data_IF_572047643315
#
_entry.id   IF_572047643315
#
_cell.length_a   1.000
_cell.length_b   1.000
_cell.length_c   1.000
_cell.angle_alpha   90.00
_cell.angle_beta   90.00
_cell.angle_gamma   90.00
#
_symmetry.space_group_name_H-M   'P 1'
#
loop_
_entity.id
_entity.type
_entity.pdbx_description
1 polymer ?
#
# COMPACT_ATOMS: atom_id res chain seq x y z
N UNK A 1 21.17 14.13 -13.16
CA UNK A 1 22.81 14.48 -12.83
C UNK A 1 23.32 12.94 -12.65
N UNK A 2 22.64 12.09 -11.92
CA UNK A 2 23.74 10.93 -12.28
C UNK A 2 23.00 9.62 -13.57
N UNK A 3 21.91 10.20 -14.32
CA UNK A 3 21.41 9.70 -15.66
C UNK A 3 23.14 10.44 -16.46
N UNK A 4 23.02 11.53 -16.65
CA UNK A 4 23.63 12.08 -17.69
C UNK A 4 25.65 11.53 -17.23
N UNK A 5 25.64 11.37 -15.99
CA UNK A 5 26.79 10.31 -15.49
C UNK A 5 27.24 9.15 -15.81
N UNK A 6 26.22 8.09 -15.81
CA UNK A 6 26.12 7.34 -16.45
C UNK A 6 26.33 7.27 -18.14
N UNK A 7 25.94 7.70 -18.47
CA UNK A 7 25.57 7.50 -20.56
C UNK A 7 26.96 8.18 -20.65
N UNK A 8 27.44 9.54 -19.77
CA UNK A 8 28.79 10.12 -20.42
C UNK A 8 29.83 10.15 -19.94
N UNK A 9 30.29 9.72 -18.48
CA UNK A 9 31.05 9.70 -17.88
C UNK A 9 31.49 7.90 -17.37
N UNK A 10 30.23 7.21 -17.81
CA UNK A 10 30.23 5.49 -17.50
C UNK A 10 29.56 5.32 -16.80
N UNK A 11 29.50 3.99 -16.38
CA UNK A 11 28.45 3.34 -15.38
C UNK A 11 29.62 2.48 -14.08
N UNK A 12 30.64 2.72 -14.44
CA UNK A 12 31.51 2.73 -12.90
C UNK A 12 31.36 3.55 -11.84
N UNK A 13 31.70 4.95 -12.82
CA UNK A 13 31.09 6.17 -11.99
C UNK A 13 29.87 6.36 -11.50
N UNK A 14 28.55 6.04 -12.62
CA UNK A 14 27.38 6.05 -12.58
C UNK A 14 26.96 5.59 -11.24
N UNK A 15 27.38 4.45 -10.43
CA UNK A 15 26.73 3.26 -9.72
C UNK A 15 28.20 3.37 -8.45
N UNK A 16 28.72 3.81 -8.96
CA UNK A 16 29.92 4.27 -7.62
C UNK A 16 29.48 4.86 -6.33
N UNK A 17 29.11 6.53 -7.21
CA UNK A 17 28.61 7.35 -6.55
C UNK A 17 27.18 6.89 -5.85
N UNK A 18 26.13 6.12 -5.61
CA UNK A 18 25.12 5.79 -5.25
C UNK A 18 26.04 4.74 -4.14
N UNK A 19 26.63 4.03 -4.49
CA UNK A 19 27.07 2.79 -3.27
C UNK A 19 27.81 3.60 -2.44
N UNK A 20 28.96 4.50 -2.60
CA UNK A 20 29.81 5.41 -1.76
C UNK A 20 28.09 5.98 -0.59
N UNK A 21 27.69 6.60 -1.26
CA UNK A 21 26.45 7.53 -0.58
C UNK A 21 25.69 6.37 0.27
N UNK A 22 25.62 5.17 -0.08
CA UNK A 22 24.47 4.28 0.90
C UNK A 22 25.73 3.52 2.11
N UNK A 23 27.25 3.89 1.77
CA UNK A 23 27.88 2.95 2.67
C UNK A 23 28.27 4.66 3.68
N UNK A 24 27.85 5.40 3.76
CA UNK A 24 27.90 6.85 4.47
C UNK A 24 26.31 6.92 4.82
N UNK A 25 25.44 6.75 4.57
CA UNK A 25 24.47 6.80 4.94
C UNK A 25 24.05 5.08 6.38
N UNK A 26 24.83 4.22 6.06
CA UNK A 26 25.17 3.18 6.89
C UNK A 26 25.37 3.71 7.65
N UNK A 27 26.75 4.17 7.69
CA UNK A 27 27.86 4.05 8.45
C UNK A 27 27.32 5.08 9.69
N UNK A 28 26.61 6.52 9.28
CA UNK A 28 25.37 7.77 10.31
C UNK A 28 24.39 6.49 10.65
N UNK A 29 24.03 5.52 10.01
CA UNK A 29 22.76 4.71 10.55
C UNK A 29 23.35 4.18 12.58
N UNK A 30 24.55 3.49 11.91
CA UNK A 30 24.93 3.31 12.91
C UNK A 30 25.83 3.81 13.89
N UNK A 31 26.81 4.56 13.51
CA UNK A 31 27.11 5.90 14.77
C UNK A 31 25.84 6.59 15.50
N UNK A 32 24.69 6.66 15.50
CA UNK A 32 23.30 6.74 15.86
C UNK A 32 23.23 5.67 17.65
N UNK A 33 22.98 4.70 16.61
CA UNK A 33 22.80 3.25 17.74
C UNK A 33 22.75 4.05 19.35
N UNK A 34 23.51 4.30 19.53
CA UNK A 34 22.98 4.88 21.14
C UNK A 34 22.08 5.59 21.70
N UNK A 35 21.61 6.46 20.36
CA UNK A 35 20.68 7.33 20.30
C UNK A 35 19.02 6.66 20.69
N UNK A 36 18.93 5.47 19.80
CA UNK A 36 17.98 4.94 18.92
C UNK A 36 16.77 4.56 20.32
N UNK A 37 16.07 4.47 20.52
CA UNK A 37 14.62 4.41 21.35
C UNK A 37 14.13 2.75 20.71
N UNK A 38 14.47 1.72 21.11
CA UNK A 38 13.86 0.59 20.71
C UNK A 38 12.37 0.34 21.02
N UNK A 39 11.35 0.25 20.59
CA UNK A 39 10.67 -0.05 20.40
C UNK A 39 10.20 -1.31 20.13
N UNK A 40 8.94 -2.18 20.98
CA UNK A 40 9.03 -3.79 21.22
C UNK A 40 7.94 -3.77 19.80
N UNK A 41 8.08 -5.35 19.40
CA UNK A 41 7.93 -5.65 18.43
C UNK A 41 6.56 -5.92 18.45
N UNK A 42 5.49 -5.43 18.03
CA UNK A 42 3.65 -5.25 17.71
C UNK A 42 3.67 -6.58 17.12
N UNK A 43 4.23 -7.40 16.81
CA UNK A 43 3.49 -8.40 16.31
C UNK A 43 3.24 -8.72 14.42
N UNK A 44 2.50 -9.32 14.14
CA UNK A 44 2.28 -9.51 12.58
C UNK A 44 0.75 -9.49 12.18
N UNK A 45 0.60 -8.29 11.61
CA UNK A 45 -1.15 -8.37 10.83
C UNK A 45 -1.01 -9.59 10.10
N UNK A 46 0.05 -10.06 9.53
CA UNK A 46 -0.17 -10.95 8.20
C UNK A 46 0.08 -12.27 9.15
N UNK A 47 0.37 -12.69 9.80
CA UNK A 47 0.40 -13.79 10.93
C UNK A 47 -1.14 -13.93 11.49
N UNK A 48 -2.29 -13.08 12.08
CA UNK A 48 -3.50 -12.60 12.40
C UNK A 48 -4.43 -12.84 11.57
N UNK A 49 -4.10 -12.61 10.26
CA UNK A 49 -4.78 -12.96 9.01
C UNK A 49 -4.85 -14.59 8.84
N UNK A 50 -3.70 -15.39 8.65
CA UNK A 50 -3.17 -16.73 8.33
C UNK A 50 -3.87 -17.28 9.27
N UNK A 51 -3.97 -16.85 10.82
CA UNK A 51 -4.61 -17.39 11.69
C UNK A 51 -6.15 -17.67 11.96
N UNK A 52 -6.89 -16.63 11.36
CA UNK A 52 -8.35 -16.73 11.12
C UNK A 52 -8.43 -17.30 10.07
N UNK A 53 -7.87 -17.90 8.79
CA UNK A 53 -8.12 -18.69 7.54
C UNK A 53 -8.04 -20.05 8.31
N UNK A 54 -6.86 -20.29 9.01
CA UNK A 54 -6.78 -21.99 9.56
C UNK A 54 -7.25 -21.82 10.56
N UNK A 55 -8.27 -21.29 11.46
CA UNK A 55 -9.11 -21.49 12.11
C UNK A 55 -10.27 -21.21 11.59
N UNK A 56 -10.38 -20.85 10.73
CA UNK A 56 -12.04 -20.98 9.66
C UNK A 56 -12.09 -22.73 9.31
N UNK A 57 -10.67 -22.73 8.58
CA UNK A 57 -11.05 -24.19 8.11
C UNK A 57 -10.83 -25.21 8.64
N UNK A 58 -10.06 -25.08 10.07
CA UNK A 58 -10.05 -26.14 11.00
C UNK A 58 -11.53 -26.42 11.96
N UNK A 59 -12.39 -25.18 11.70
CA UNK A 59 -13.88 -25.13 12.60
C UNK A 59 -14.95 -25.39 11.57
N UNK A 60 -15.02 -25.83 9.93
CA UNK A 60 -15.52 -25.20 9.05
C UNK A 60 -16.57 -26.31 9.43
N UNK A 61 -16.39 -27.55 10.40
CA UNK A 61 -17.51 -28.25 9.80
C UNK A 61 -18.73 -27.94 10.66
N UNK A 62 -18.33 -27.14 12.11
CA UNK A 62 -19.26 -26.76 12.52
C UNK A 62 -20.18 -25.91 12.64
N UNK A 63 -21.49 -26.07 13.31
CA UNK A 63 -22.18 -25.43 13.47
C UNK A 63 -22.31 -23.69 13.62
N UNK A 64 -22.80 -22.45 13.36
CA UNK A 64 -22.07 -21.46 13.48
C UNK A 64 -23.53 -21.25 14.54
N UNK A 65 -23.41 -20.59 15.96
CA UNK A 65 -24.17 -20.31 16.80
C UNK A 65 -25.10 -18.85 16.09
N UNK A 66 -26.63 -18.87 16.61
CA UNK A 66 -27.39 -18.02 15.75
C UNK A 66 -26.90 -16.71 16.75
N UNK A 67 -26.97 -16.39 17.73
CA UNK A 67 -26.43 -15.58 18.35
C UNK A 67 -24.36 -15.04 18.66
N UNK A 68 -24.68 -13.79 18.19
CA UNK A 68 -23.52 -13.43 17.76
C UNK A 68 -22.42 -12.74 19.08
N UNK A 69 -23.69 -13.13 20.55
CA UNK A 69 -22.69 -12.72 21.64
C UNK A 69 -22.20 -13.97 22.23
N UNK A 70 -21.95 -15.20 21.54
CA UNK A 70 -21.44 -16.57 21.76
C UNK A 70 -20.18 -16.44 21.06
N UNK A 71 -19.63 -16.01 20.17
CA UNK A 71 -18.64 -15.17 19.64
C UNK A 71 -17.25 -14.98 20.83
N UNK A 72 -16.19 -16.26 20.83
CA UNK A 72 -15.15 -15.49 21.88
C UNK A 72 -14.51 -13.82 21.26
N UNK A 73 -14.58 -13.36 21.98
CA UNK A 73 -13.27 -11.82 22.05
C UNK A 73 -12.97 -11.65 23.77
N UNK A 74 -12.15 -10.98 23.27
CA UNK A 74 -11.14 -10.70 24.76
C UNK A 74 -11.74 -9.47 25.31
N UNK A 75 -11.45 -9.78 26.56
CA UNK A 75 -12.01 -8.29 27.24
C UNK A 75 -10.47 -6.58 26.84
N UNK A 76 -10.86 -5.96 27.17
CA UNK A 76 -9.93 -4.75 25.97
C UNK A 76 -8.65 -4.86 26.81
N UNK A 77 -8.18 -5.01 28.29
CA UNK A 77 -7.31 -4.94 28.92
C UNK A 77 -6.48 -6.58 28.38
N UNK A 78 -6.79 -7.33 27.43
CA UNK A 78 -5.84 -8.48 27.05
C UNK A 78 -5.39 -8.64 25.69
N UNK A 79 -5.86 -7.51 25.06
CA UNK A 79 -6.00 -7.17 23.56
C UNK A 79 -4.39 -7.42 22.92
N UNK A 80 -4.16 -8.17 21.93
CA UNK A 80 -2.97 -8.77 21.94
C UNK A 80 -2.11 -7.55 21.19
N UNK A 81 -2.74 -6.47 20.79
CA UNK A 81 -2.11 -5.14 20.25
C UNK A 81 -2.96 -4.04 21.14
N UNK A 82 -1.69 -3.25 22.14
CA UNK A 82 -2.09 -2.21 22.66
C UNK A 82 -3.25 -1.13 21.85
N UNK A 83 -4.23 -0.65 21.91
CA UNK A 83 -4.81 0.45 21.05
C UNK A 83 -5.70 -0.50 19.97
N UNK A 84 -6.06 -1.35 19.65
CA UNK A 84 -6.83 -2.10 18.69
C UNK A 84 -8.64 -1.53 18.94
N UNK A 85 -8.72 -0.84 18.40
CA UNK A 85 -10.22 -0.67 18.28
C UNK A 85 -11.31 -2.07 18.44
N UNK A 86 -12.17 -2.40 19.20
CA UNK A 86 -12.72 -3.83 18.92
C UNK A 86 -13.89 -3.08 17.64
N UNK A 87 -14.40 -4.00 16.42
CA UNK A 87 -15.02 -4.08 15.70
C UNK A 87 -15.96 -4.78 15.67
N UNK A 88 -17.01 -4.18 15.53
CA UNK A 88 -18.56 -4.79 15.43
C UNK A 88 -18.90 -5.88 14.40
N UNK A 89 -19.34 -6.64 14.67
CA UNK A 89 -19.57 -7.86 14.14
C UNK A 89 -20.35 -7.72 12.92
N UNK A 90 -19.59 -8.23 11.80
CA UNK A 90 -20.80 -8.27 10.52
C UNK A 90 -21.33 -9.69 9.92
N UNK A 91 -22.61 -9.70 9.57
CA UNK A 91 -23.20 -10.43 9.19
C UNK A 91 -22.73 -11.28 7.30
N UNK A 92 -21.65 -10.78 7.34
CA UNK A 92 -21.21 -10.91 5.92
C UNK A 92 -20.06 -11.82 6.08
N UNK A 93 -19.63 -12.96 4.72
CA UNK A 93 -18.59 -13.90 5.07
C UNK A 93 -18.31 -14.49 6.64
N UNK A 94 -19.62 -15.07 6.50
CA UNK A 94 -20.14 -16.12 7.62
C UNK A 94 -19.37 -17.27 8.11
N UNK A 95 -18.09 -17.88 7.01
CA UNK A 95 -17.51 -19.30 6.81
C UNK A 95 -16.24 -18.41 8.03
N UNK A 96 -15.53 -17.69 7.75
CA UNK A 96 -14.59 -16.94 8.54
C UNK A 96 -14.90 -16.51 10.50
N UNK A 97 -16.41 -16.08 10.69
CA UNK A 97 -17.03 -16.33 11.72
C UNK A 97 -17.00 -17.92 13.05
N UNK A 98 -16.85 -19.03 12.17
CA UNK A 98 -16.45 -19.76 12.64
C UNK A 98 -14.88 -20.36 13.64
N UNK A 99 -13.93 -19.44 13.03
CA UNK A 99 -12.87 -19.20 13.96
C UNK A 99 -13.06 -18.82 15.26
N UNK A 100 -14.24 -18.01 15.50
CA UNK A 100 -14.31 -17.50 16.87
C UNK A 100 -15.33 -18.53 17.32
N UNK A 101 -15.63 -19.21 17.11
CA UNK A 101 -16.51 -20.59 17.90
C UNK A 101 -15.90 -21.38 18.61
N UNK A 102 -16.48 -21.14 20.25
CA UNK A 102 -15.85 -21.77 20.97
C UNK A 102 -16.21 -23.26 20.82
N UNK A 103 -14.92 -24.06 20.57
CA UNK A 103 -15.88 -25.42 20.75
C UNK A 103 -15.21 -26.12 21.93
N UNK A 104 -16.31 -27.52 22.02
CA UNK A 104 -16.43 -28.47 23.71
C UNK A 104 -14.99 -28.68 24.34
N UNK A 105 -13.83 -28.93 23.08
CA UNK A 105 -12.45 -29.37 23.20
C UNK A 105 -11.89 -27.74 24.79
N UNK A 106 -12.10 -26.34 24.07
CA UNK A 106 -11.75 -25.59 24.27
C UNK A 106 -12.33 -24.92 25.68
N UNK A 107 -13.87 -25.84 26.02
CA UNK A 107 -14.12 -25.32 27.14
C UNK A 107 -13.56 -26.87 28.17
N UNK A 108 -13.55 -27.78 27.90
CA UNK A 108 -13.20 -28.82 28.42
C UNK A 108 -11.65 -28.78 29.19
N UNK A 109 -10.68 -27.71 28.56
CA UNK A 109 -9.48 -28.01 28.86
C UNK A 109 -9.18 -26.43 29.25
N UNK A 110 -10.29 -25.73 29.21
CA UNK A 110 -9.75 -23.67 29.31
C UNK A 110 -8.48 -23.35 28.77
N UNK A 111 -8.74 -24.12 27.16
CA UNK A 111 -7.41 -23.48 26.88
C UNK A 111 -7.78 -22.97 25.63
N UNK A 112 -8.16 -21.35 26.09
CA UNK A 112 -7.95 -20.30 24.80
C UNK A 112 -7.07 -19.81 24.57
N UNK A 113 -5.81 -20.36 24.83
CA UNK A 113 -4.32 -19.41 24.76
C UNK A 113 -4.03 -19.33 23.03
N UNK A 114 -4.29 -20.70 22.18
CA UNK A 114 -3.63 -20.90 20.75
C UNK A 114 -4.63 -19.77 19.91
N UNK A 115 -3.82 -19.30 19.09
CA UNK A 115 -4.60 -18.38 18.14
C UNK A 115 -4.80 -19.08 16.81
N UNK A 116 -4.15 -20.13 16.93
CA UNK A 116 -4.36 -20.97 15.74
C UNK A 116 -5.70 -21.43 15.38
N UNK A 117 -6.20 -21.96 16.65
CA UNK A 117 -7.09 -22.27 16.80
C UNK A 117 -8.84 -21.85 17.25
N UNK A 118 -8.39 -20.72 17.91
CA UNK A 118 -9.57 -19.61 18.32
C UNK A 118 -9.21 -18.38 18.26
N UNK A 119 -10.04 -17.74 17.25
CA UNK A 119 -9.77 -16.38 17.20
C UNK A 119 -10.80 -15.17 17.26
N UNK A 120 -10.39 -14.06 17.78
CA UNK A 120 -11.59 -12.94 17.81
C UNK A 120 -12.53 -12.66 17.25
N UNK A 121 -13.42 -12.06 17.18
CA UNK A 121 -14.16 -11.46 16.90
C UNK A 121 -13.47 -10.33 15.89
N UNK A 122 -12.76 -9.75 16.25
CA UNK A 122 -11.89 -7.76 15.96
C UNK A 122 -10.88 -8.79 15.45
N UNK A 123 -10.11 -9.76 14.80
CA UNK A 123 -9.66 -10.04 14.35
C UNK A 123 -10.09 -10.98 12.76
N UNK A 124 -11.54 -11.59 12.90
CA UNK A 124 -12.15 -11.60 11.48
C UNK A 124 -12.72 -10.85 11.19
N UNK A 125 -12.86 -9.73 11.67
CA UNK A 125 -13.28 -7.92 11.10
C UNK A 125 -12.29 -7.72 10.09
N UNK A 126 -11.08 -7.20 11.01
CA UNK A 126 -9.91 -7.35 10.08
C UNK A 126 -9.94 -7.43 8.62
N UNK A 127 -9.73 -9.15 8.78
CA UNK A 127 -9.52 -9.78 7.85
C UNK A 127 -10.63 -9.90 6.88
N UNK A 128 -12.13 -9.70 7.37
CA UNK A 128 -13.27 -9.03 6.52
C UNK A 128 -13.32 -7.78 5.98
N UNK A 129 -12.72 -6.92 6.35
CA UNK A 129 -12.07 -5.61 5.91
C UNK A 129 -11.36 -5.77 4.51
N UNK A 130 -10.20 -6.29 5.12
CA UNK A 130 -9.33 -6.44 4.15
C UNK A 130 -9.95 -6.95 2.70
N UNK A 131 -10.45 -8.08 2.85
CA UNK A 131 -11.10 -9.12 1.42
C UNK A 131 -12.41 -8.12 0.82
N UNK A 132 -13.19 -7.32 1.33
CA UNK A 132 -13.87 -5.98 1.06
C UNK A 132 -12.97 -5.05 0.31
N UNK A 133 -11.59 -4.71 0.80
CA UNK A 133 -10.99 -3.25 0.33
C UNK A 133 -9.86 -4.17 -1.50
N UNK A 134 -10.12 -5.64 -1.36
CA UNK A 134 -8.90 -6.35 -2.57
C UNK A 134 -8.98 -5.72 -3.69
N UNK A 135 -10.93 -5.43 -4.15
CA UNK A 135 -11.24 -5.26 -5.42
C UNK A 135 -10.69 -3.76 -5.67
N UNK A 136 -10.78 -3.32 -5.08
CA UNK A 136 -10.67 -1.65 -4.97
C UNK A 136 -8.75 -1.71 -4.90
N UNK A 137 -7.76 -2.08 -4.28
CA UNK A 137 -6.43 -2.80 -4.18
C UNK A 137 -6.49 -3.29 -5.70
N UNK A 138 -7.22 -4.19 -6.31
CA UNK A 138 -6.61 -4.68 -8.05
C UNK A 138 -6.74 -4.39 -8.51
N UNK A 139 -8.05 -3.12 -8.66
CA UNK A 139 -8.01 -2.03 -9.58
C UNK A 139 -6.50 -1.05 -9.71
N UNK A 140 -5.99 -1.17 -8.71
CA UNK A 140 -4.80 -0.32 -8.95
C UNK A 140 -3.40 -1.12 -9.54
N UNK A 141 -3.59 -1.90 -9.70
CA UNK A 141 -2.68 -2.93 -10.64
C UNK A 141 -2.74 -2.46 -12.00
N UNK A 142 -3.34 -1.73 -12.22
CA UNK A 142 -3.66 -1.27 -14.09
C UNK A 142 -2.44 0.05 -14.04
N UNK A 143 -3.07 1.16 -12.94
CA UNK A 143 -2.34 2.16 -12.55
C UNK A 143 -0.64 1.60 -12.85
N UNK A 144 -0.29 0.72 -11.37
CA UNK A 144 1.27 0.36 -11.19
C UNK A 144 1.69 0.13 -12.23
N UNK A 145 0.80 -0.75 -13.71
CA UNK A 145 1.18 -1.26 -15.04
C UNK A 145 1.90 0.00 -15.84
N UNK A 146 0.57 1.04 -15.66
CA UNK A 146 1.03 2.34 -16.44
C UNK A 146 2.07 3.09 -15.94
N UNK A 147 2.72 2.97 -14.80
CA UNK A 147 3.05 3.72 -13.55
C UNK A 147 4.91 3.45 -14.52
N UNK A 148 4.88 1.44 -14.58
CA UNK A 148 6.33 0.90 -14.73
C UNK A 148 6.54 1.34 -16.49
N UNK A 149 5.41 1.28 -17.31
CA UNK A 149 5.99 1.97 -18.57
C UNK A 149 6.42 3.01 -18.66
N UNK A 150 6.64 4.03 -17.71
CA UNK A 150 7.46 5.31 -17.69
C UNK A 150 8.61 5.32 -17.45
N UNK A 151 9.30 4.54 -16.66
CA UNK A 151 10.93 3.45 -16.78
C UNK A 151 11.41 3.08 -17.88
N UNK A 152 10.59 2.36 -18.36
CA UNK A 152 11.15 1.78 -19.81
C UNK A 152 10.11 1.89 -21.23
N UNK A 153 9.56 1.72 -21.79
CA UNK A 153 8.85 2.27 -22.77
C UNK A 153 8.94 3.94 -23.01
N UNK A 154 8.60 4.36 -22.12
CA UNK A 154 8.99 5.77 -22.37
C UNK A 154 10.09 6.53 -22.73
N UNK A 155 11.21 5.84 -21.90
CA UNK A 155 12.58 5.66 -22.37
C UNK A 155 12.86 5.70 -23.59
N UNK A 156 12.55 4.37 -23.81
CA UNK A 156 12.62 4.06 -25.69
C UNK A 156 12.27 4.84 -26.35
N UNK A 157 11.33 5.62 -25.93
CA UNK A 157 10.34 6.22 -27.16
C UNK A 157 11.14 7.54 -27.08
N UNK A 158 11.33 8.35 -26.08
CA UNK A 158 12.67 9.15 -25.59
C UNK A 158 13.48 9.45 -26.18
N UNK A 159 14.28 8.28 -26.65
CA UNK A 159 15.50 7.93 -27.28
C UNK A 159 15.78 8.20 -28.32
N UNK A 160 14.87 8.19 -29.59
CA UNK A 160 14.72 8.73 -30.96
C UNK A 160 13.55 10.09 -31.01
N UNK A 161 13.26 10.42 -30.21
CA UNK A 161 12.40 12.27 -30.16
C UNK A 161 14.16 12.81 -30.23
N UNK A 162 13.53 14.08 -30.84
CA UNK A 162 15.02 14.99 -30.57
C UNK A 162 15.02 15.77 -29.55
N UNK A 163 15.95 15.51 -28.58
CA UNK A 163 16.28 15.70 -27.36
C UNK A 163 17.30 16.69 -27.15
N UNK A 164 17.34 17.68 -28.25
CA UNK A 164 18.60 18.35 -28.26
C UNK A 164 18.12 19.87 -28.25
N UNK A 165 18.40 20.83 -26.95
CA UNK A 165 18.31 21.67 -26.74
C UNK A 165 19.51 22.97 -26.91
N UNK A 166 19.13 23.49 -27.50
CA UNK A 166 20.70 24.51 -28.63
C UNK A 166 22.01 23.17 -28.44
N UNK A 167 23.08 23.05 -27.41
CA UNK A 167 24.05 22.71 -27.93
C UNK A 167 24.12 21.65 -26.73
N UNK A 168 23.24 21.05 -26.15
CA UNK A 168 22.89 20.09 -24.57
C UNK A 168 22.14 18.97 -25.08
N UNK A 169 22.73 17.98 -25.11
CA UNK A 169 21.40 16.58 -25.83
C UNK A 169 21.01 16.06 -23.70
N UNK A 170 19.68 16.18 -23.97
CA UNK A 170 19.34 15.71 -22.49
C UNK A 170 19.53 13.88 -22.70
N UNK A 171 19.80 13.24 -21.93
CA UNK A 171 19.95 11.67 -21.74
C UNK A 171 18.16 11.27 -21.84
N UNK A 172 17.85 10.12 -22.06
CA UNK A 172 16.54 9.78 -22.50
C UNK A 172 15.93 9.39 -21.15
N UNK A 173 16.75 8.78 -20.44
CA UNK A 173 15.87 8.56 -18.57
C UNK A 173 16.19 9.62 -17.81
N UNK A 174 16.65 11.28 -18.11
CA UNK A 174 16.14 11.93 -17.58
C UNK A 174 15.27 12.58 -17.80
N UNK A 175 14.64 12.16 -18.80
CA UNK A 175 12.69 12.82 -19.07
C UNK A 175 11.77 12.12 -17.77
N UNK A 176 12.10 11.45 -16.72
CA UNK A 176 11.70 10.69 -15.56
C UNK A 176 11.50 12.16 -14.81
N UNK A 177 12.68 13.36 -14.98
CA UNK A 177 12.39 14.33 -14.34
C UNK A 177 11.04 15.35 -14.69
N UNK A 178 10.56 15.30 -15.50
CA UNK A 178 9.27 15.80 -15.66
C UNK A 178 8.07 15.08 -14.62
N UNK A 179 8.46 13.76 -14.64
CA UNK A 179 7.08 13.36 -13.45
C UNK A 179 7.65 13.98 -12.05
N UNK A 180 8.85 14.20 -11.73
CA UNK A 180 8.88 14.51 -10.31
C UNK A 180 8.71 15.98 -10.36
N UNK A 181 8.87 16.44 -11.35
CA UNK A 181 8.76 18.07 -11.40
C UNK A 181 7.07 18.42 -11.21
N UNK A 182 6.59 17.30 -12.07
CA UNK A 182 5.04 17.21 -11.78
C UNK A 182 4.40 16.94 -10.90
N UNK A 183 5.11 16.07 -9.95
CA UNK A 183 4.39 15.50 -8.56
C UNK A 183 5.35 17.04 -7.54
N UNK A 184 6.01 17.81 -7.56
CA UNK A 184 6.05 18.76 -7.02
C UNK A 184 5.56 19.86 -6.93
N UNK A 185 4.65 20.25 -8.37
CA UNK A 185 4.34 21.15 -8.93
C UNK A 185 2.82 20.89 -8.28
N UNK A 186 2.23 19.76 -8.73
CA UNK A 186 0.50 19.49 -8.32
C UNK A 186 0.18 19.11 -6.99
N UNK A 187 1.29 18.36 -6.21
CA UNK A 187 0.90 18.38 -4.45
C UNK A 187 0.20 19.57 -4.50
N UNK A 188 1.43 20.13 -3.84
CA UNK A 188 0.98 21.82 -3.52
C UNK A 188 -0.66 22.25 -4.03
N UNK A 189 -0.60 22.21 -5.49
CA UNK A 189 -1.77 22.99 -5.90
C UNK A 189 -2.91 21.76 -5.66
N UNK A 190 -2.91 20.54 -5.41
CA UNK A 190 -3.98 19.87 -5.22
C UNK A 190 -4.76 20.41 -3.65
N UNK A 191 -3.47 20.18 -2.89
CA UNK A 191 -3.72 20.33 -1.51
C UNK A 191 -4.30 22.05 -1.08
N UNK A 192 -3.67 23.11 -1.38
CA UNK A 192 -3.67 24.39 -1.33
C UNK A 192 -5.07 25.20 -2.27
N UNK A 193 -5.03 24.92 -3.15
CA UNK A 193 -5.95 25.44 -4.32
C UNK A 193 -7.87 24.00 -4.67
N UNK A 194 -6.84 23.07 -4.69
CA UNK A 194 -8.36 21.97 -4.98
C UNK A 194 -9.00 21.58 -4.02
N UNK A 195 -8.28 21.42 -2.95
CA UNK A 195 -9.14 20.97 -1.86
C UNK A 195 -9.49 21.69 -1.29
N UNK A 196 -9.55 23.24 -0.84
CA UNK A 196 -10.23 24.25 -0.62
C UNK A 196 -11.38 24.80 -1.07
N UNK A 197 -11.23 24.66 -2.73
CA UNK A 197 -12.24 24.72 -3.71
C UNK A 197 -13.32 23.33 -3.67
N UNK A 198 -12.76 22.66 -3.78
CA UNK A 198 -13.54 21.15 -3.58
C UNK A 198 -14.53 20.87 -1.92
N UNK A 199 -13.84 21.24 -0.98
CA UNK A 199 -14.69 21.82 0.45
C UNK A 199 -15.54 22.60 0.20
N UNK A 200 -15.42 23.66 -0.45
CA UNK A 200 -16.57 24.70 -0.73
C UNK A 200 -17.85 23.78 -1.30
N UNK A 201 -17.68 23.34 -2.40
CA UNK A 201 -18.68 22.73 -2.80
C UNK A 201 -19.32 21.42 -2.43
N UNK A 202 -18.07 20.58 -1.99
CA UNK A 202 -18.62 19.06 -1.37
C UNK A 202 -18.99 18.99 0.06
N UNK A 203 -18.62 19.85 0.43
CA UNK A 203 -19.14 20.48 2.56
C UNK A 203 -18.06 19.06 3.26
N UNK A 204 -17.23 18.59 2.60
CA UNK A 204 -16.02 17.42 3.40
C UNK A 204 -15.25 17.93 3.37
N UNK A 205 -14.77 18.05 5.10
CA UNK A 205 -13.44 18.86 5.52
C UNK A 205 -12.13 18.20 4.22
N UNK A 206 -11.85 17.02 3.89
CA UNK A 206 -10.79 16.70 2.25
C UNK A 206 -11.28 17.10 0.91
N UNK A 207 -12.50 17.86 0.75
CA UNK A 207 -13.09 18.16 -0.47
C UNK A 207 -13.17 16.65 -1.05
N UNK A 208 -12.58 16.08 -1.85
CA UNK A 208 -12.68 14.88 -2.60
C UNK A 208 -12.73 13.46 -1.56
N UNK A 209 -13.64 12.07 -1.70
CA UNK A 209 -13.06 11.14 -0.74
C UNK A 209 -11.74 10.42 -1.90
N UNK A 210 -11.38 9.43 -0.87
CA UNK A 210 -10.44 8.64 -1.02
C UNK A 210 -10.60 7.76 -2.44
N UNK A 211 -11.68 7.49 -2.37
CA UNK A 211 -12.13 6.52 -3.62
C UNK A 211 -12.46 7.70 -4.93
N UNK A 212 -13.03 8.70 -4.93
CA UNK A 212 -12.95 9.65 -5.89
C UNK A 212 -11.57 10.20 -6.40
N UNK A 213 -11.07 9.75 -5.33
CA UNK A 213 -9.12 10.72 -6.32
C UNK A 213 -8.59 9.24 -6.79
N UNK A 214 -8.96 8.35 -6.09
CA UNK A 214 -8.37 6.61 -6.94
C UNK A 214 -8.94 6.91 -8.02
N UNK A 215 -9.82 6.94 -8.22
CA UNK A 215 -11.56 6.99 -9.51
C UNK A 215 -10.69 7.99 -11.25
N UNK A 216 -10.62 9.07 -10.21
CA UNK A 216 -9.94 10.37 -11.51
C UNK A 216 -8.42 10.19 -11.39
N UNK A 217 -7.70 9.91 -10.79
CA UNK A 217 -6.29 8.85 -11.63
C UNK A 217 -6.23 7.95 -12.25
N UNK A 218 -7.34 7.24 -11.95
CA UNK A 218 -7.40 5.76 -13.27
C UNK A 218 -7.95 6.63 -14.47
N UNK A 219 -8.87 7.45 -14.19
CA UNK A 219 -9.32 8.08 -15.69
C UNK A 219 -7.90 8.72 -16.53
N UNK A 220 -7.46 9.67 -15.72
CA UNK A 220 -6.34 10.40 -16.16
C UNK A 220 -5.60 9.43 -16.71
N UNK A 221 -5.25 8.35 -16.51
CA UNK A 221 -3.59 7.89 -16.46
C UNK A 221 -4.44 6.63 -17.94
N UNK A 222 -5.85 6.41 -18.29
CA UNK A 222 -5.95 5.98 -19.43
C UNK A 222 -6.15 7.16 -20.72
N UNK A 223 -6.21 8.56 -20.11
CA UNK A 223 -6.10 9.84 -21.37
C UNK A 223 -4.27 9.46 -21.40
N UNK A 224 -4.12 9.48 -20.56
CA UNK A 224 -2.30 9.56 -21.09
C UNK A 224 -1.82 8.63 -21.38
N UNK A 225 -2.12 7.63 -21.18
CA UNK A 225 -1.96 6.47 -22.51
C UNK A 225 -2.16 6.38 -23.59
N UNK A 226 -3.82 6.84 -23.89
CA UNK A 226 -4.50 7.13 -24.95
C UNK A 226 -3.26 8.35 -25.75
N UNK A 227 -2.33 9.00 -25.28
CA UNK A 227 -2.07 10.54 -26.21
C UNK A 227 -0.37 9.71 -26.30
N UNK A 228 -0.27 8.97 -25.33
CA UNK A 228 1.21 8.36 -25.77
C UNK A 228 1.19 7.34 -26.84
N UNK A 229 -0.15 6.46 -26.87
CA UNK A 229 -0.14 5.60 -27.92
C UNK A 229 -0.26 6.59 -29.06
N UNK A 230 -0.89 7.39 -29.30
CA UNK A 230 -0.94 8.71 -30.51
C UNK A 230 0.09 9.36 -30.92
N UNK A 231 1.15 9.26 -30.01
CA UNK A 231 2.66 9.78 -30.15
C UNK A 231 3.09 8.83 -30.93
N UNK A 232 2.96 7.71 -30.36
CA UNK A 232 4.06 6.42 -31.07
C UNK A 232 3.52 6.05 -32.28
N UNK A 233 2.14 6.52 -32.34
CA UNK A 233 1.75 6.05 -34.30
C UNK A 233 2.45 6.83 -35.06
N UNK A 234 2.77 8.32 -34.65
CA UNK A 234 3.71 8.82 -35.56
C UNK A 234 4.82 9.12 -35.75
N UNK A 235 5.70 8.35 -34.71
CA UNK A 235 7.41 8.06 -34.87
C UNK A 235 7.24 7.56 -35.94
#
# INVERSE_FOLDING_TARGET
LIVWVQENLGWALGFGIPAISMGIAIASFFSGTALYRLQKPGGSPLTRMCQVLVASFRKSKLALPEDSNLLYETSDENSVIEGSRKLEHTNELKCLDKAAVVSDKEIKFEDFSNPWRLCTVTQIEELKILIRMFPIWATGIVFSAIYAQMSTMFVEQGEVMDRTIGSFTIPAASLSMFDTISVIFWVPVYDKILVPLARKFTGKQRGFSELQRMGIGLFISILSMAAAALVEMKR
#
